data_IF_076394920914
#
_entry.id   IF_076394920914
#
_cell.length_a   1.000
_cell.length_b   1.000
_cell.length_c   1.000
_cell.angle_alpha   90.00
_cell.angle_beta   90.00
_cell.angle_gamma   90.00
#
_symmetry.space_group_name_H-M   'P 1'
#
loop_
_entity.id
_entity.type
_entity.pdbx_description
1 polymer ?
#
# COMPACT_ATOMS: atom_id res chain seq x y z
N UNK A 1 14.89 -13.76 -5.53
CA UNK A 1 14.07 -11.94 -5.41
C UNK A 1 13.20 -12.67 -4.93
N UNK A 2 12.89 -11.83 -3.92
CA UNK A 2 12.16 -11.96 -3.01
C UNK A 2 10.42 -11.06 -3.81
N UNK A 3 9.47 -12.06 -3.80
CA UNK A 3 8.63 -11.61 -4.69
C UNK A 3 6.98 -10.89 -3.93
N UNK A 4 6.62 -9.73 -4.58
CA UNK A 4 5.08 -9.10 -3.47
C UNK A 4 4.26 -9.75 -4.18
N UNK A 5 2.89 -9.95 -3.43
CA UNK A 5 1.89 -10.12 -4.29
C UNK A 5 0.87 -9.41 -3.95
N UNK A 6 -0.04 -8.57 -4.32
CA UNK A 6 -1.20 -7.68 -4.08
C UNK A 6 -2.65 -7.91 -4.57
N UNK A 7 -3.48 -7.97 -3.30
CA UNK A 7 -5.12 -7.95 -3.42
C UNK A 7 -5.74 -7.41 -2.87
N UNK A 8 -6.54 -6.86 -3.34
CA UNK A 8 -6.95 -7.01 -4.79
C UNK A 8 -6.30 -6.53 -5.64
N UNK A 9 -5.96 -6.89 -7.55
CA UNK A 9 -5.91 -5.77 -8.21
C UNK A 9 -6.19 -4.91 -8.18
N UNK A 10 -7.59 -4.40 -8.48
CA UNK A 10 -8.43 -3.34 -8.58
C UNK A 10 -9.67 -2.84 -7.50
N UNK A 11 -10.18 -2.06 -6.86
CA UNK A 11 -11.34 -2.17 -6.40
C UNK A 11 -12.30 -0.75 -6.75
N UNK A 12 -13.69 -0.83 -6.16
CA UNK A 12 -14.32 0.19 -6.11
C UNK A 12 -15.01 0.59 -5.24
N UNK A 13 -15.06 2.05 -4.61
CA UNK A 13 -15.19 2.32 -3.35
C UNK A 13 -15.97 3.61 -3.52
N UNK A 14 -16.63 3.70 -2.28
CA UNK A 14 -17.15 5.33 -2.23
C UNK A 14 -16.12 5.95 -1.12
N UNK A 15 -16.77 7.30 -1.38
CA UNK A 15 -15.99 8.48 -0.35
C UNK A 15 -16.76 7.59 1.44
N UNK A 16 -16.09 8.24 2.02
CA UNK A 16 -16.14 7.97 3.33
C UNK A 16 -16.51 5.98 3.52
N UNK A 17 -15.89 4.88 2.50
CA UNK A 17 -15.69 3.34 2.88
C UNK A 17 -14.05 3.40 3.17
N UNK A 18 -14.20 2.30 4.21
CA UNK A 18 -12.96 1.32 4.57
C UNK A 18 -12.42 0.71 3.61
N UNK A 19 -11.15 0.93 3.57
CA UNK A 19 -10.35 0.08 2.34
C UNK A 19 -9.50 -0.65 2.60
N UNK A 20 -9.20 -2.01 2.43
CA UNK A 20 -7.71 -3.09 3.41
C UNK A 20 -7.46 -3.69 1.74
N UNK A 21 -6.03 -3.09 1.46
CA UNK A 21 -5.21 -3.76 0.60
C UNK A 21 -4.27 -4.93 1.26
N UNK A 22 -4.41 -6.05 0.74
CA UNK A 22 -3.29 -6.46 1.26
C UNK A 22 -1.89 -6.55 0.42
N UNK A 23 -0.69 -7.40 1.12
CA UNK A 23 0.20 -7.21 0.54
C UNK A 23 1.36 -8.76 0.89
N UNK A 24 1.62 -9.81 0.36
CA UNK A 24 2.50 -10.91 0.78
C UNK A 24 3.25 -11.03 -0.16
N UNK A 25 4.53 -10.84 1.03
CA UNK A 25 6.17 -11.46 0.23
C UNK A 25 6.11 -12.68 0.56
N UNK A 26 7.09 -13.41 -0.81
CA UNK A 26 7.52 -14.53 -1.10
C UNK A 26 8.02 -15.39 0.18
N UNK A 27 8.69 -14.32 1.26
CA UNK A 27 9.93 -15.02 2.64
C UNK A 27 9.45 -13.67 3.22
N UNK A 28 10.03 -13.90 4.62
CA UNK A 28 9.96 -13.41 5.27
C UNK A 28 11.11 -11.93 4.96
N UNK A 29 10.49 -11.12 5.22
CA UNK A 29 11.25 -9.28 5.73
C UNK A 29 11.25 -8.88 6.62
N UNK A 30 10.62 -9.37 7.76
CA UNK A 30 10.63 -8.75 8.79
C UNK A 30 9.58 -7.25 8.85
N UNK A 31 10.03 -6.18 8.74
CA UNK A 31 8.94 -5.21 8.64
C UNK A 31 9.16 -4.22 7.61
N UNK A 32 10.50 -4.34 6.56
CA UNK A 32 11.35 -3.75 5.81
C UNK A 32 10.52 -3.49 4.59
N UNK A 33 9.08 -2.88 4.96
CA UNK A 33 8.20 -2.92 3.63
C UNK A 33 7.88 -1.40 3.88
N UNK A 34 7.34 -0.81 2.68
CA UNK A 34 7.15 0.82 2.25
C UNK A 34 5.57 0.54 0.99
N UNK A 35 4.65 1.24 1.37
CA UNK A 35 3.54 1.08 0.87
C UNK A 35 3.80 2.66 -0.26
N UNK A 36 3.36 3.07 -1.20
CA UNK A 36 3.36 3.85 -2.24
C UNK A 36 1.65 4.11 -2.60
N UNK A 37 1.73 5.47 -2.98
CA UNK A 37 0.79 6.01 -3.75
C UNK A 37 1.12 7.02 -4.62
N UNK A 38 0.35 6.31 -6.18
CA UNK A 38 0.58 6.46 -7.25
C UNK A 38 -0.94 7.58 -8.05
N UNK A 39 -0.55 8.61 -8.49
CA UNK A 39 -2.03 9.27 -8.80
C UNK A 39 -1.60 9.11 -10.35
N UNK A 40 -2.36 9.17 -11.13
CA UNK A 40 -2.20 9.54 -12.58
C UNK A 40 -1.23 9.96 -13.19
N UNK A 41 -0.36 10.10 -13.65
CA UNK A 41 0.62 10.98 -14.29
C UNK A 41 1.59 11.67 -13.07
N UNK A 42 1.88 10.79 -12.21
CA UNK A 42 2.12 11.44 -11.12
C UNK A 42 3.78 10.42 -10.44
N UNK A 43 4.49 10.86 -9.92
CA UNK A 43 5.85 10.13 -9.25
C UNK A 43 4.94 9.42 -8.29
N UNK A 44 5.02 8.04 -8.11
CA UNK A 44 4.87 7.39 -6.65
C UNK A 44 5.59 8.17 -5.21
N UNK A 45 4.15 8.19 -4.63
CA UNK A 45 4.90 9.27 -3.30
C UNK A 45 4.91 7.98 -1.76
N UNK A 46 5.83 7.69 -1.19
CA UNK A 46 5.96 7.11 0.03
C UNK A 46 4.71 7.33 1.51
N UNK A 47 3.73 6.92 1.79
CA UNK A 47 2.88 6.73 2.61
C UNK A 47 3.25 6.25 3.87
N UNK A 48 3.72 4.99 3.53
CA UNK A 48 4.36 4.36 5.06
C UNK A 48 5.47 3.40 4.72
N UNK A 49 6.01 3.58 6.15
CA UNK A 49 7.72 2.81 6.52
C UNK A 49 7.68 1.90 7.30
N UNK A 50 8.66 0.76 6.98
CA UNK A 50 8.83 -0.12 8.51
C UNK A 50 7.21 -0.65 8.58
N UNK A 51 6.92 -0.78 7.75
CA UNK A 51 5.16 -1.72 7.39
C UNK A 51 4.26 -0.64 8.66
N UNK A 52 4.28 0.29 9.62
CA UNK A 52 3.44 0.92 10.34
C UNK A 52 3.69 2.62 10.56
N UNK A 53 4.95 2.89 9.91
CA UNK A 53 5.09 4.26 10.48
C UNK A 53 4.61 4.89 9.65
N UNK A 54 3.94 6.00 9.51
CA UNK A 54 3.37 7.06 9.00
C UNK A 54 4.37 8.20 8.38
N UNK A 55 4.30 8.59 6.94
CA UNK A 55 5.34 9.04 6.28
C UNK A 55 5.35 10.68 6.90
N UNK A 56 5.69 11.79 6.77
CA UNK A 56 5.41 13.31 7.29
C UNK A 56 4.45 13.71 6.21
N UNK A 57 3.51 14.23 6.82
CA UNK A 57 2.51 14.91 6.20
C UNK A 57 1.61 13.68 5.68
N UNK A 58 1.16 12.98 6.00
CA UNK A 58 0.61 11.94 5.11
C UNK A 58 -0.85 11.54 6.36
N UNK A 59 -1.94 11.57 5.75
CA UNK A 59 -2.91 11.62 6.69
C UNK A 59 -3.22 10.88 7.79
N UNK A 60 -3.73 10.72 9.13
CA UNK A 60 -4.03 9.47 10.05
C UNK A 60 -4.79 8.62 9.52
N UNK A 61 -5.66 8.94 8.25
CA UNK A 61 -6.97 8.08 7.95
C UNK A 61 -5.84 6.66 7.40
N UNK A 62 -5.05 6.99 6.92
CA UNK A 62 -3.83 5.60 6.43
C UNK A 62 -3.22 5.02 7.68
N UNK A 63 -3.23 3.37 7.79
CA UNK A 63 -2.17 2.99 8.61
C UNK A 63 -1.80 1.27 7.75
N UNK A 64 -0.69 1.22 8.56
CA UNK A 64 -0.42 -0.27 8.18
C UNK A 64 -0.12 -0.80 9.26
N UNK A 65 -0.36 -2.48 8.79
CA UNK A 65 0.40 -3.61 10.16
C UNK A 65 0.84 -4.48 9.46
N UNK A 66 1.34 -5.54 10.14
CA UNK A 66 1.86 -6.85 9.75
C UNK A 66 3.01 -6.96 9.86
N UNK A 67 4.05 -7.90 9.55
CA UNK A 67 5.37 -8.63 9.98
C UNK A 67 5.57 -9.79 9.30
N UNK A 68 6.49 -9.84 8.79
CA UNK A 68 7.15 -11.24 7.81
C UNK A 68 7.09 -11.27 6.61
N UNK A 69 5.50 -11.78 6.35
CA UNK A 69 5.48 -12.15 5.01
C UNK A 69 4.26 -11.52 4.91
N UNK A 70 3.27 -11.38 5.62
CA UNK A 70 1.81 -10.90 5.59
C UNK A 70 1.70 -9.16 6.23
N UNK A 71 1.37 -8.60 5.01
CA UNK A 71 1.27 -6.90 4.96
C UNK A 71 -0.18 -6.30 5.00
N UNK A 72 -0.67 -5.20 5.51
CA UNK A 72 -2.30 -4.67 5.33
C UNK A 72 -1.94 -3.24 5.30
N UNK A 73 -2.48 -2.62 4.14
CA UNK A 73 -3.21 -1.05 4.13
C UNK A 73 -3.89 -0.82 4.12
N UNK A 74 -4.46 0.14 5.58
CA UNK A 74 -5.52 0.60 5.82
C UNK A 74 -5.96 1.86 5.75
N UNK A 75 -7.33 2.31 4.53
CA UNK A 75 -7.86 3.69 4.52
C UNK A 75 -8.94 3.94 5.41
N UNK A 76 -9.00 4.26 6.77
CA UNK A 76 -10.04 4.41 7.27
C UNK A 76 -11.47 4.66 6.90
N UNK A 77 -11.24 6.08 6.17
CA UNK A 77 -12.02 6.70 5.40
C UNK A 77 -12.10 7.25 4.26
N UNK A 78 -12.72 6.57 3.20
CA UNK A 78 -11.84 7.25 1.97
C UNK A 78 -12.29 8.48 1.29
N UNK A 79 -11.32 9.19 0.81
CA UNK A 79 -11.66 10.60 0.56
C UNK A 79 -11.17 10.78 -0.66
N UNK A 80 -11.92 11.58 -1.85
CA UNK A 80 -11.80 11.97 -3.21
C UNK A 80 -9.89 12.18 -3.62
N UNK A 81 -9.30 12.63 -2.58
CA UNK A 81 -7.99 12.46 -3.24
C UNK A 81 -7.03 11.21 -3.05
N UNK A 82 -7.90 10.47 -2.39
CA UNK A 82 -7.27 8.81 -2.21
C UNK A 82 -7.03 7.97 -3.27
N UNK A 83 -8.38 8.65 -4.27
CA UNK A 83 -8.42 7.42 -5.48
C UNK A 83 -7.47 7.68 -6.42
N UNK A 84 -6.09 6.72 -6.37
CA UNK A 84 -4.81 6.13 -6.69
C UNK A 84 -4.61 4.67 -7.36
N UNK A 85 -3.62 4.26 -7.03
CA UNK A 85 -2.51 3.33 -7.51
C UNK A 85 -1.93 2.62 -5.94
N UNK A 86 -1.89 1.87 -5.40
CA UNK A 86 -1.18 1.74 -4.65
C UNK A 86 -0.69 0.51 -4.90
N UNK A 87 1.48 0.63 -3.47
CA UNK A 87 1.96 -0.43 -3.91
C UNK A 87 2.93 -0.59 -2.56
N UNK A 88 2.78 -1.78 -2.70
CA UNK A 88 3.70 -1.78 -1.58
C UNK A 88 5.31 -3.29 -2.21
N UNK A 89 6.18 -2.11 -1.30
CA UNK A 89 7.84 -2.78 -1.92
C UNK A 89 8.57 -3.05 -0.35
N UNK A 90 9.42 -4.36 -0.72
CA UNK A 90 10.03 -4.94 0.32
C UNK A 90 11.27 -4.16 -0.08
N UNK A 91 12.31 -3.38 0.98
CA UNK A 91 13.39 -3.52 1.39
C UNK A 91 14.55 -4.27 1.98
N UNK A 92 13.91 -4.92 2.65
CA UNK A 92 14.89 -6.33 2.70
C UNK A 92 16.01 -6.86 2.84
N UNK A 93 15.67 -6.99 1.48
CA UNK A 93 16.92 -7.34 0.34
C UNK A 93 16.98 -7.17 -1.07
N UNK A 94 18.35 -6.91 -1.50
CA UNK A 94 18.26 -6.70 -3.10
C UNK A 94 17.75 -7.86 -4.28
N UNK A 95 17.36 -7.58 -5.19
CA UNK A 95 16.90 -6.28 -5.87
C UNK A 95 15.52 -5.90 -5.08
N UNK A 96 15.56 -4.22 -4.53
CA UNK A 96 14.24 -4.25 -3.92
C UNK A 96 12.79 -4.16 -5.22
N UNK A 97 11.88 -4.64 -4.70
CA UNK A 97 11.17 -5.07 -5.74
C UNK A 97 9.45 -4.43 -5.19
N UNK A 98 8.63 -4.83 -5.73
CA UNK A 98 7.54 -4.34 -5.79
C UNK A 98 6.22 -5.18 -6.14
N UNK A 99 4.84 -5.07 -5.50
CA UNK A 99 4.11 -5.48 -5.55
C UNK A 99 3.49 -5.11 -7.06
N UNK A 100 2.19 -5.81 -7.61
CA UNK A 100 1.81 -5.21 -9.16
C UNK A 100 1.02 -4.15 -9.04
N UNK A 101 0.56 -3.59 -7.96
CA UNK A 101 -0.17 -2.73 -7.55
C UNK A 101 -2.04 -2.79 -7.07
N UNK A 102 -2.55 -2.09 -6.63
CA UNK A 102 -3.38 -1.88 -6.56
C UNK A 102 -4.39 -1.00 -6.67
N UNK A 103 -5.14 -0.99 -8.20
CA UNK A 103 -5.61 0.36 -8.39
C UNK A 103 -7.32 0.40 -7.71
N UNK A 104 -7.43 1.72 -6.75
CA UNK A 104 -8.62 2.27 -5.83
C UNK A 104 -9.24 3.09 -7.04
N UNK A 105 -10.59 2.57 -7.49
CA UNK A 105 -11.51 3.47 -8.09
C UNK A 105 -12.74 3.80 -7.47
N UNK A 106 -13.20 5.14 -7.87
CA UNK A 106 -14.57 5.46 -7.67
C UNK A 106 -15.72 4.74 -8.02
N UNK A 107 -16.39 4.43 -7.43
CA UNK A 107 -17.77 3.84 -7.21
C UNK A 107 -18.41 4.63 -8.13
N UNK A 108 -19.42 4.04 -9.15
CA UNK A 108 -20.42 4.91 -9.74
C UNK A 108 -21.67 4.25 -10.02
#
# INVERSE_FOLDING_TARGET
DIQMTQSPSSLSASVGDRVTITCRASQNIDRELRWYQQKPGKAPMPLIYHASRLQSGVPSRFSGSGSGTDFTLTISSLQPEDFATYYCQQYHDFPLTFGQGTKVEIKR
#
